data_IF_060918022350
#
_entry.id   IF_060918022350
#
_cell.length_a   1.000
_cell.length_b   1.000
_cell.length_c   1.000
_cell.angle_alpha   90.00
_cell.angle_beta   90.00
_cell.angle_gamma   90.00
#
_symmetry.space_group_name_H-M   'P 1'
#
loop_
_entity.id
_entity.type
_entity.pdbx_description
1 polymer ?
#
# COMPACT_ATOMS: atom_id res chain seq x y z
N UNK A 1 -8.78 -0.64 -18.17
CA UNK A 1 -7.92 -1.99 -18.10
C UNK A 1 -9.06 -2.98 -17.18
N UNK A 2 -9.43 -4.33 -17.16
CA UNK A 2 -9.93 -4.36 -15.98
C UNK A 2 -9.61 -4.93 -14.65
N UNK A 3 -10.29 -5.01 -13.32
CA UNK A 3 -9.61 -5.37 -12.58
C UNK A 3 -8.71 -6.89 -12.79
N UNK A 4 -9.55 -7.75 -13.67
CA UNK A 4 -8.92 -8.82 -13.36
C UNK A 4 -7.27 -8.29 -14.29
N UNK A 5 -7.26 -7.93 -15.42
CA UNK A 5 -6.09 -7.78 -15.80
C UNK A 5 -5.04 -6.80 -15.08
N UNK A 6 -5.56 -5.83 -14.22
CA UNK A 6 -4.82 -5.16 -13.50
C UNK A 6 -3.79 -6.24 -12.46
N UNK A 7 -4.90 -6.70 -11.67
CA UNK A 7 -4.36 -7.82 -10.88
C UNK A 7 -3.17 -9.07 -11.75
N UNK A 8 -3.42 -9.58 -12.42
CA UNK A 8 -2.63 -10.73 -13.57
C UNK A 8 -1.28 -9.73 -13.61
N UNK A 9 -1.53 -8.07 -14.26
CA UNK A 9 -0.32 -7.50 -15.28
C UNK A 9 0.65 -7.44 -13.76
N UNK A 10 0.17 -7.15 -12.60
CA UNK A 10 0.91 -6.77 -11.46
C UNK A 10 1.98 -8.12 -10.77
N UNK A 11 0.98 -9.23 -10.96
CA UNK A 11 1.66 -10.35 -10.50
C UNK A 11 2.77 -11.04 -11.25
N UNK A 12 2.48 -10.80 -12.88
CA UNK A 12 3.59 -11.20 -14.02
C UNK A 12 4.27 -10.46 -14.19
N UNK A 13 3.92 -9.11 -13.51
CA UNK A 13 5.20 -8.13 -13.69
C UNK A 13 6.58 -8.75 -12.47
N UNK A 14 5.53 -8.62 -11.02
CA UNK A 14 7.10 -9.03 -10.26
C UNK A 14 7.32 -10.56 -10.20
N UNK A 15 6.26 -11.72 -10.89
CA UNK A 15 7.05 -13.00 -11.55
C UNK A 15 8.50 -12.60 -12.49
N UNK A 16 8.33 -12.17 -13.42
CA UNK A 16 9.27 -11.65 -14.20
C UNK A 16 10.27 -10.69 -13.63
N UNK A 17 10.29 -10.31 -12.69
CA UNK A 17 11.78 -9.89 -12.25
C UNK A 17 11.80 -10.97 -10.72
N UNK A 18 12.09 -12.10 -10.73
CA UNK A 18 12.48 -13.10 -9.71
C UNK A 18 11.49 -13.10 -8.56
N UNK A 19 10.12 -12.60 -8.51
CA UNK A 19 9.53 -12.90 -7.36
C UNK A 19 8.51 -14.51 -7.54
N UNK A 20 8.56 -15.02 -6.12
CA UNK A 20 7.33 -16.02 -6.04
C UNK A 20 5.91 -15.46 -6.16
N UNK A 21 5.42 -15.74 -7.03
CA UNK A 21 3.69 -15.68 -6.56
C UNK A 21 3.34 -16.50 -5.66
N UNK A 22 2.94 -15.88 -4.36
CA UNK A 22 2.24 -16.89 -3.42
C UNK A 22 0.81 -16.56 -3.55
N UNK A 23 0.08 -17.08 -3.25
CA UNK A 23 -1.77 -17.21 -3.38
C UNK A 23 -1.61 -16.44 -1.50
N UNK A 24 -2.93 -15.92 -1.75
CA UNK A 24 -3.39 -15.06 -0.59
C UNK A 24 -3.62 -16.23 0.39
N UNK A 25 -3.53 -15.55 1.52
CA UNK A 25 -3.75 -16.30 2.87
C UNK A 25 -5.23 -16.52 3.31
N UNK A 26 -6.04 -17.20 4.25
CA UNK A 26 -6.78 -17.24 4.57
C UNK A 26 -7.50 -15.60 5.60
N UNK A 27 -8.46 -15.48 5.61
CA UNK A 27 -9.13 -13.87 5.91
C UNK A 27 -9.03 -14.13 7.87
N UNK A 28 -8.71 -15.45 8.41
CA UNK A 28 -8.88 -15.51 9.75
C UNK A 28 -7.23 -16.10 9.75
N UNK A 29 -6.50 -15.05 10.74
CA UNK A 29 -5.36 -15.80 10.79
C UNK A 29 -5.19 -16.71 11.75
N UNK A 30 -4.62 -18.01 11.43
CA UNK A 30 -4.27 -19.01 11.71
C UNK A 30 -3.53 -19.24 13.45
N UNK A 31 -2.52 -18.25 13.70
CA UNK A 31 -1.70 -18.37 14.27
C UNK A 31 -1.25 -16.96 15.08
N UNK A 32 -2.09 -15.58 14.54
CA UNK A 32 -2.04 -14.79 15.62
C UNK A 32 -3.13 -14.45 16.50
N UNK A 33 -3.53 -14.29 17.80
CA UNK A 33 -4.24 -14.40 18.41
C UNK A 33 -4.48 -12.56 18.69
N UNK A 34 -3.44 -12.20 18.29
CA UNK A 34 -3.71 -10.48 18.11
C UNK A 34 -4.37 -9.80 17.27
N UNK A 35 -4.61 -10.48 16.01
CA UNK A 35 -5.35 -9.93 14.65
C UNK A 35 -6.58 -10.41 14.60
N UNK A 36 -7.54 -9.85 14.33
CA UNK A 36 -8.91 -9.90 14.08
C UNK A 36 -9.35 -10.91 12.68
N UNK A 37 -8.66 -10.34 11.71
CA UNK A 37 -8.94 -10.40 10.49
C UNK A 37 -7.55 -9.83 10.13
N UNK A 38 -6.96 -10.57 8.77
CA UNK A 38 -5.69 -10.49 7.82
C UNK A 38 -6.35 -9.10 7.18
N UNK A 39 -5.52 -7.60 7.65
CA UNK A 39 -5.40 -6.80 7.43
C UNK A 39 -4.32 -5.74 5.91
N UNK A 40 -3.61 -6.84 5.91
CA UNK A 40 -2.21 -6.87 4.46
C UNK A 40 -1.77 -7.93 4.46
N UNK A 41 -1.19 -7.69 2.81
CA UNK A 41 -0.17 -8.94 2.81
C UNK A 41 1.05 -9.32 3.29
N UNK A 42 1.37 -8.82 4.41
CA UNK A 42 2.12 -8.93 4.96
C UNK A 42 2.17 -9.56 6.26
N UNK A 43 1.00 -9.58 6.34
CA UNK A 43 0.91 -10.80 7.39
C UNK A 43 0.86 -11.99 7.21
N UNK A 44 1.00 -12.78 6.62
CA UNK A 44 1.52 -14.28 6.03
C UNK A 44 2.64 -14.35 6.34
N UNK A 45 3.72 -13.36 6.17
CA UNK A 45 5.10 -13.22 6.10
C UNK A 45 6.18 -12.76 7.26
N UNK A 46 4.86 -12.27 8.61
CA UNK A 46 4.97 -12.14 9.58
C UNK A 46 6.59 -12.81 10.10
N UNK A 47 6.44 -13.82 10.64
CA UNK A 47 8.09 -14.69 10.94
C UNK A 47 8.81 -14.39 9.83
N UNK A 48 9.28 -14.47 8.74
CA UNK A 48 9.95 -14.13 7.38
C UNK A 48 10.49 -12.63 7.69
N UNK A 49 10.07 -11.68 8.56
CA UNK A 49 10.41 -10.70 8.60
C UNK A 49 11.19 -10.92 9.77
N UNK A 50 10.55 -11.25 10.51
CA UNK A 50 11.12 -11.67 12.21
C UNK A 50 12.46 -12.49 11.97
N UNK A 51 12.70 -13.18 11.10
CA UNK A 51 13.40 -14.16 11.19
C UNK A 51 13.42 -15.51 11.60
N UNK A 52 12.25 -15.60 12.03
CA UNK A 52 11.79 -16.70 12.93
C UNK A 52 11.60 -17.87 11.73
N UNK A 53 11.25 -17.83 10.32
CA UNK A 53 10.45 -18.50 9.51
C UNK A 53 11.40 -18.30 8.07
N UNK A 54 12.29 -19.39 8.05
CA UNK A 54 12.70 -19.52 6.37
C UNK A 54 11.96 -19.58 5.32
N UNK A 55 12.12 -19.24 4.13
CA UNK A 55 11.05 -19.60 2.86
C UNK A 55 12.54 -19.93 1.46
N UNK A 56 11.85 -20.76 0.95
CA UNK A 56 12.70 -21.44 -0.06
C UNK A 56 13.08 -20.41 -1.33
N UNK A 57 12.53 -19.08 -1.16
CA UNK A 57 12.72 -17.59 -2.20
C UNK A 57 12.65 -16.18 -1.16
N UNK A 58 13.23 -15.59 -1.43
CA UNK A 58 13.61 -14.60 -0.43
C UNK A 58 13.02 -13.27 -1.50
N UNK A 59 12.28 -13.18 -2.50
CA UNK A 59 11.40 -12.57 -3.13
C UNK A 59 9.88 -13.23 -3.65
N UNK A 60 8.71 -12.31 -2.77
CA UNK A 60 7.56 -12.91 -3.06
C UNK A 60 6.32 -11.79 -3.82
N UNK A 61 4.68 -12.26 -4.33
CA UNK A 61 4.59 -11.39 -4.64
C UNK A 61 2.44 -11.89 -4.42
N UNK A 62 1.60 -10.93 -4.05
CA UNK A 62 0.39 -11.65 -3.77
C UNK A 62 -0.36 -10.47 -4.49
N UNK A 63 -1.51 -11.08 -4.28
CA UNK A 63 -3.14 -10.58 -4.40
C UNK A 63 -3.80 -10.77 -2.69
N UNK A 64 -3.14 -10.02 -1.80
CA UNK A 64 -3.90 -10.49 -0.55
C UNK A 64 -5.11 -10.16 -0.46
N UNK A 65 -6.47 -11.09 -0.04
CA UNK A 65 -7.56 -10.33 0.23
C UNK A 65 -7.39 -9.99 1.49
N UNK A 66 -7.80 -8.80 1.71
CA UNK A 66 -7.79 -8.06 3.47
C UNK A 66 -9.46 -7.60 4.10
N UNK A 67 -9.20 -7.57 5.47
CA UNK A 67 -10.73 -7.72 6.03
C UNK A 67 -10.10 -6.06 7.00
N UNK A 68 -10.56 -4.73 6.53
CA UNK A 68 -10.29 -4.04 7.88
C UNK A 68 -11.41 -2.85 8.46
N UNK A 69 -12.25 -4.03 9.25
CA UNK A 69 -13.29 -3.91 10.07
C UNK A 69 -13.45 -3.95 11.26
N UNK A 70 -12.07 -3.83 12.23
CA UNK A 70 -11.82 -3.55 13.10
C UNK A 70 -9.95 -3.23 13.94
N UNK A 71 -9.88 -3.22 15.08
CA UNK A 71 -8.37 -3.55 15.52
C UNK A 71 -7.74 -1.96 15.20
N UNK A 72 -6.23 -1.98 14.75
CA UNK A 72 -6.05 -1.29 14.44
C UNK A 72 -6.30 -0.38 13.18
N UNK A 73 -6.34 -0.95 12.39
CA UNK A 73 -6.79 -0.36 10.73
C UNK A 73 -8.20 -1.02 10.81
N UNK A 74 -9.03 -0.13 11.31
CA UNK A 74 -10.75 0.22 11.08
C UNK A 74 -11.61 1.13 10.18
N UNK A 75 -11.79 0.68 8.76
CA UNK A 75 -11.92 1.24 8.39
C UNK A 75 -13.65 1.46 7.99
N UNK A 76 -14.56 0.76 8.46
CA UNK A 76 -15.81 0.51 8.51
C UNK A 76 -16.65 1.65 8.69
N UNK A 77 -16.10 2.90 9.84
CA UNK A 77 -17.25 4.01 9.81
C UNK A 77 -16.85 4.78 8.33
N UNK A 78 -15.92 4.62 7.75
CA UNK A 78 -15.46 5.34 6.21
C UNK A 78 -16.55 5.11 5.69
N UNK A 79 -17.15 3.67 5.11
CA UNK A 79 -17.64 2.70 4.13
C UNK A 79 -19.50 3.50 3.83
N UNK A 80 -18.96 3.96 2.31
CA UNK A 80 -20.42 4.17 1.85
C UNK A 80 -19.98 5.59 2.02
N UNK A 81 -19.27 6.35 2.93
CA UNK A 81 -18.82 7.70 2.95
C UNK A 81 -17.74 8.56 2.28
N UNK A 82 -17.40 7.34 1.91
CA UNK A 82 -15.96 8.23 0.72
C UNK A 82 -16.11 6.98 -0.38
N UNK A 83 -14.90 8.04 -1.43
CA UNK A 83 -15.18 6.97 -2.69
C UNK A 83 -13.89 5.75 -2.70
N UNK A 84 -13.38 5.56 -2.05
CA UNK A 84 -11.67 4.50 -2.04
C UNK A 84 -12.25 3.48 -0.84
N UNK A 85 -12.64 3.52 0.24
CA UNK A 85 -13.09 2.91 1.59
C UNK A 85 -13.71 1.31 1.10
N UNK A 86 -13.43 0.60 1.88
CA UNK A 86 -13.98 -0.72 1.56
C UNK A 86 -13.54 -1.36 3.02
N UNK A 87 -14.58 -2.31 3.62
CA UNK A 87 -14.31 -3.18 4.71
C UNK A 87 -13.27 -5.06 3.95
N UNK A 88 -13.40 -5.40 2.97
CA UNK A 88 -13.06 -6.23 2.32
C UNK A 88 -12.31 -5.19 1.07
N UNK A 89 -10.88 -5.68 1.02
CA UNK A 89 -10.54 -5.37 -0.14
C UNK A 89 -9.27 -6.08 -0.91
N UNK A 90 -8.69 -6.27 -2.31
CA UNK A 90 -7.26 -6.69 -2.71
C UNK A 90 -6.26 -5.78 -2.36
N UNK A 91 -5.22 -6.09 -1.36
CA UNK A 91 -3.83 -5.62 -1.41
C UNK A 91 -3.03 -6.17 -2.28
N UNK A 92 -2.38 -5.84 -3.68
CA UNK A 92 -1.39 -5.91 -4.72
C UNK A 92 -0.22 -5.78 -3.67
N UNK A 93 0.55 -7.07 -3.39
CA UNK A 93 2.04 -6.90 -2.41
C UNK A 93 3.12 -7.67 -3.43
N UNK A 94 4.28 -7.03 -3.37
CA UNK A 94 5.73 -7.02 -3.53
C UNK A 94 6.74 -7.12 -2.08
N UNK A 95 7.45 -8.19 -2.01
CA UNK A 95 8.05 -8.30 -0.44
C UNK A 95 9.13 -8.91 -1.27
N UNK A 96 10.32 -8.15 0.02
CA UNK A 96 12.08 -8.66 -0.39
C UNK A 96 11.99 -9.01 1.22
N UNK A 97 12.84 -10.15 1.70
CA UNK A 97 13.10 -10.69 2.72
C UNK A 97 14.76 -10.75 2.64
N UNK A 98 14.93 -9.81 3.19
CA UNK A 98 16.47 -9.38 2.88
C UNK A 98 17.54 -9.81 1.94
N UNK A 99 16.46 -9.01 0.74
CA UNK A 99 17.16 -9.45 -0.71
C UNK A 99 17.42 -7.96 -0.99
N UNK A 100 16.50 -7.12 -1.94
CA UNK A 100 16.97 -5.91 -2.10
C UNK A 100 16.00 -5.21 -1.20
N UNK A 101 16.17 -3.41 -1.40
CA UNK A 101 15.59 -2.40 -0.55
C UNK A 101 15.01 -1.29 -1.49
N UNK A 102 15.53 0.01 -0.47
CA UNK A 102 14.75 0.56 -1.16
C UNK A 102 14.91 1.09 -2.68
N UNK A 103 15.76 0.94 -3.05
CA UNK A 103 16.78 1.09 -4.80
C UNK A 103 15.72 0.96 -5.42
N UNK A 104 15.86 -0.85 -5.28
CA UNK A 104 14.73 -1.68 -6.01
C UNK A 104 13.57 -1.42 -6.22
N UNK A 105 13.18 -1.31 -4.55
CA UNK A 105 11.33 -1.23 -4.36
C UNK A 105 11.29 -0.38 -5.05
N UNK A 106 11.50 1.19 -4.93
CA UNK A 106 10.95 2.51 -5.80
C UNK A 106 11.18 2.19 -6.89
N UNK A 107 12.23 1.86 -7.82
CA UNK A 107 12.46 1.76 -9.14
C UNK A 107 11.55 0.64 -9.74
N UNK A 108 11.24 -0.68 -9.39
CA UNK A 108 10.02 -1.62 -9.20
C UNK A 108 8.16 -0.74 -9.72
N UNK A 109 8.52 0.15 -8.76
CA UNK A 109 7.03 0.37 -8.69
C UNK A 109 7.16 1.37 -9.25
N UNK A 110 7.91 2.33 -9.79
CA UNK A 110 7.87 3.38 -10.99
C UNK A 110 7.62 2.96 -12.11
N UNK A 111 8.98 1.44 -12.51
CA UNK A 111 8.32 0.96 -13.68
C UNK A 111 7.17 0.45 -14.10
N UNK A 112 6.41 -0.46 -12.69
CA UNK A 112 5.11 -0.70 -13.02
C UNK A 112 4.09 0.18 -13.43
N UNK A 113 4.11 1.62 -12.45
CA UNK A 113 3.32 2.49 -12.46
C UNK A 113 3.03 3.42 -13.95
N UNK A 114 4.44 3.93 -13.90
CA UNK A 114 4.94 4.68 -15.31
C UNK A 114 5.15 3.70 -16.71
N UNK A 115 5.84 3.08 -16.91
CA UNK A 115 6.75 1.99 -17.67
C UNK A 115 5.28 1.58 -18.03
N UNK A 116 4.63 0.49 -17.85
CA UNK A 116 3.71 -0.83 -17.74
C UNK A 116 2.27 0.14 -17.68
N UNK A 117 2.24 0.89 -16.74
CA UNK A 117 0.55 1.12 -16.66
C UNK A 117 0.05 2.26 -17.39
N UNK A 118 1.91 3.07 -17.72
CA UNK A 118 1.38 4.52 -18.31
C UNK A 118 0.73 5.34 -18.04
N UNK A 119 0.53 5.47 -16.44
CA UNK A 119 0.08 6.61 -15.92
C UNK A 119 1.10 8.07 -16.00
N UNK A 120 0.13 9.00 -16.00
CA UNK A 120 0.87 10.43 -16.57
C UNK A 120 1.72 10.70 -14.88
N UNK A 121 3.10 10.82 -15.47
CA UNK A 121 3.75 11.26 -13.97
C UNK A 121 3.52 12.66 -13.28
N UNK A 122 2.68 13.14 -14.47
CA UNK A 122 2.64 14.21 -13.54
C UNK A 122 1.14 14.74 -12.70
N UNK A 123 0.24 13.06 -12.20
CA UNK A 123 -0.64 13.57 -11.64
C UNK A 123 -0.21 12.35 -10.69
N UNK A 124 1.24 12.10 -10.15
CA UNK A 124 2.25 11.50 -9.21
C UNK A 124 2.39 11.73 -8.35
N UNK A 125 2.02 11.64 -7.10
CA UNK A 125 3.02 12.10 -5.90
C UNK A 125 3.50 11.65 -5.34
N UNK A 126 4.51 11.73 -4.49
CA UNK A 126 5.63 10.90 -3.56
C UNK A 126 5.98 11.10 -2.05
N UNK A 127 6.14 10.31 -1.34
CA UNK A 127 5.89 10.68 -0.02
C UNK A 127 7.33 10.04 0.90
N UNK A 128 8.00 10.35 1.32
CA UNK A 128 9.08 9.79 2.75
C UNK A 128 8.78 10.49 3.80
N UNK A 129 9.24 9.67 4.83
CA UNK A 129 9.04 9.29 5.78
C UNK A 129 10.41 10.79 6.27
N UNK A 130 10.02 12.06 7.21
CA UNK A 130 10.36 13.21 7.34
C UNK A 130 10.97 13.13 8.90
N UNK A 131 11.00 11.83 9.59
CA UNK A 131 11.99 11.21 10.36
C UNK A 131 11.10 12.15 11.83
N UNK A 132 11.76 11.40 12.99
CA UNK A 132 11.66 12.37 14.52
C UNK A 132 11.92 11.84 15.29
N UNK A 133 11.97 12.06 16.85
CA UNK A 133 12.63 11.47 17.82
C UNK A 133 13.53 10.50 18.10
N UNK A 134 12.52 9.18 17.51
CA UNK A 134 13.50 7.82 16.97
C UNK A 134 14.09 7.44 16.62
N UNK A 135 13.47 7.79 14.98
CA UNK A 135 13.95 7.55 13.91
C UNK A 135 14.35 8.71 12.91
N UNK A 136 15.44 8.36 12.15
CA UNK A 136 16.04 9.22 10.75
C UNK A 136 15.45 9.84 10.06
N UNK A 137 14.97 10.93 9.64
CA UNK A 137 14.81 11.17 8.40
C UNK A 137 15.27 10.74 7.01
N UNK A 138 14.13 10.05 6.38
CA UNK A 138 14.24 9.09 5.23
C UNK A 138 14.75 9.36 4.06
N UNK A 139 16.05 10.46 4.18
CA UNK A 139 16.39 11.36 2.49
C UNK A 139 16.91 10.11 1.39
N UNK A 140 17.48 9.01 2.03
CA UNK A 140 17.68 8.04 1.08
C UNK A 140 16.18 7.59 -0.05
N UNK A 141 14.87 7.58 0.39
CA UNK A 141 13.62 7.68 -0.14
C UNK A 141 13.92 8.65 -0.98
N UNK A 142 13.68 9.93 -0.93
CA UNK A 142 13.67 11.32 -1.33
C UNK A 142 14.71 11.45 -2.63
N UNK A 143 15.82 10.84 -2.62
CA UNK A 143 16.80 11.04 -3.41
C UNK A 143 16.80 9.74 -4.39
N UNK A 144 16.10 8.62 -3.63
CA UNK A 144 15.77 7.27 -4.97
C UNK A 144 14.82 7.71 -5.79
N UNK A 145 13.70 8.34 -5.20
CA UNK A 145 12.47 8.99 -6.11
C UNK A 145 12.85 10.01 -7.20
N UNK A 146 13.67 10.96 -6.76
CA UNK A 146 14.27 11.85 -7.86
C UNK A 146 15.14 11.06 -9.03
N UNK A 147 15.81 10.32 -8.69
CA UNK A 147 16.85 9.14 -9.27
C UNK A 147 15.89 8.40 -10.21
N UNK A 148 14.38 8.46 -10.00
CA UNK A 148 14.21 7.29 -11.17
C UNK A 148 12.89 8.36 -12.39
N UNK A 149 12.84 9.27 -11.93
CA UNK A 149 12.63 10.92 -12.40
C UNK A 149 11.30 11.54 -11.85
N UNK A 150 11.31 10.97 -10.72
CA UNK A 150 9.96 12.11 -10.10
C UNK A 150 10.68 13.33 -10.07
N UNK A 151 9.82 14.67 -9.98
CA UNK A 151 9.91 15.91 -10.15
C UNK A 151 10.58 16.04 -8.28
N UNK A 152 11.40 16.77 -7.99
CA UNK A 152 11.94 16.60 -6.85
C UNK A 152 10.55 17.67 -5.72
N UNK A 153 9.56 18.71 -6.58
CA UNK A 153 8.76 19.32 -6.21
C UNK A 153 7.39 18.42 -5.77
N UNK A 154 7.58 17.33 -6.13
CA UNK A 154 6.48 16.12 -6.05
C UNK A 154 6.67 15.03 -4.75
N UNK A 155 7.91 15.26 -4.11
CA UNK A 155 9.02 14.45 -3.33
C UNK A 155 8.55 14.91 -1.94
N UNK A 156 7.65 14.67 -1.32
CA UNK A 156 7.12 15.09 -0.17
C UNK A 156 7.87 14.52 1.42
N UNK A 157 7.95 15.20 2.57
CA UNK A 157 8.36 14.99 3.75
C UNK A 157 6.53 14.82 4.51
N UNK A 158 6.56 13.92 5.29
CA UNK A 158 5.57 13.24 6.11
C UNK A 158 5.93 12.95 7.75
N UNK A 159 5.30 13.08 8.70
CA UNK A 159 5.81 12.01 9.98
C UNK A 159 5.30 11.16 10.07
N UNK A 160 5.09 10.50 11.21
CA UNK A 160 5.30 9.28 11.90
C UNK A 160 3.84 8.49 11.62
N UNK A 161 2.80 9.54 11.76
CA UNK A 161 1.34 9.02 11.28
C UNK A 161 1.19 8.75 9.81
N UNK A 162 1.71 9.26 9.05
CA UNK A 162 1.66 8.65 7.66
C UNK A 162 2.57 7.90 7.13
N UNK A 163 3.93 8.22 7.26
CA UNK A 163 5.11 7.63 6.78
C UNK A 163 6.16 6.39 7.53
N UNK A 164 5.56 6.32 8.87
CA UNK A 164 5.54 4.69 9.23
C UNK A 164 4.52 3.83 9.76
N UNK A 165 5.09 2.88 9.02
CA UNK A 165 3.94 1.94 9.02
C UNK A 165 3.95 0.93 10.21
N UNK A 166 3.00 0.30 10.50
CA UNK A 166 3.15 -0.73 11.69
C UNK A 166 1.92 -1.31 11.81
N UNK A 167 2.17 -2.45 11.27
CA UNK A 167 0.64 -3.98 11.61
C UNK A 167 0.09 -3.55 12.76
N UNK A 168 0.20 -3.59 13.63
CA UNK A 168 -0.71 -4.05 15.16
C UNK A 168 0.01 -3.15 16.16
N UNK A 169 -0.05 -3.06 17.92
CA UNK A 169 0.95 -2.71 18.55
C UNK A 169 1.91 -3.07 18.30
N UNK A 170 1.90 -4.25 17.99
CA UNK A 170 3.76 -4.62 17.87
C UNK A 170 3.73 -5.84 16.58
N UNK A 171 5.32 -6.20 16.05
CA UNK A 171 5.43 -6.27 15.13
C UNK A 171 6.61 -5.97 14.75
N UNK A 172 6.87 -6.50 13.80
CA UNK A 172 7.43 -5.93 11.96
C UNK A 172 6.57 -4.17 11.20
N UNK A 173 7.90 -3.65 11.48
CA UNK A 173 7.32 -2.20 10.95
C UNK A 173 8.45 -1.41 10.33
N UNK A 174 8.46 0.08 10.33
CA UNK A 174 9.14 0.96 9.41
C UNK A 174 8.99 2.00 9.06
N UNK A 175 10.03 3.00 8.41
CA UNK A 175 9.34 4.02 7.68
C UNK A 175 8.85 3.26 6.13
N UNK A 176 8.12 4.58 5.63
CA UNK A 176 7.25 4.00 4.57
C UNK A 176 7.14 5.08 3.65
N UNK A 177 7.08 4.86 1.89
CA UNK A 177 7.18 5.59 1.19
C UNK A 177 5.62 5.29 0.61
N UNK A 178 4.94 6.52 0.28
CA UNK A 178 3.72 6.40 -0.57
C UNK A 178 3.72 7.31 -1.53
N UNK A 179 2.56 6.53 -2.67
CA UNK A 179 2.31 7.21 -4.01
C UNK A 179 1.13 7.47 -4.06
N UNK A 180 0.75 8.88 -4.42
CA UNK A 180 -0.65 9.48 -4.44
C UNK A 180 -1.01 9.71 -6.14
N UNK A 181 -2.31 9.62 -6.45
CA UNK A 181 -2.83 9.81 -7.84
C UNK A 181 -3.36 10.89 -7.81
N UNK A 182 -3.44 11.76 -8.55
CA UNK A 182 -4.56 12.90 -8.18
C UNK A 182 -5.43 12.47 -10.04
N UNK A 183 -6.73 12.42 -9.52
CA UNK A 183 -7.66 12.07 -10.30
C UNK A 183 -8.67 12.95 -10.96
N UNK A 184 -8.15 14.12 -10.86
CA UNK A 184 -8.84 15.26 -11.55
C UNK A 184 -9.05 15.16 -12.77
N UNK A 185 -9.24 16.32 -13.60
CA UNK A 185 -8.87 16.20 -15.11
C UNK A 185 -8.21 17.45 -15.32
N UNK A 186 -7.43 18.08 -14.49
CA UNK A 186 -6.47 18.92 -14.96
C UNK A 186 -5.19 19.05 -14.11
N UNK A 187 -4.52 17.99 -14.37
CA UNK A 187 -3.16 18.02 -13.38
C UNK A 187 -2.34 18.87 -13.48
N UNK A 188 -2.20 19.97 -14.84
CA UNK A 188 -1.01 21.31 -14.62
C UNK A 188 -1.59 22.26 -13.94
N UNK A 189 -3.08 21.78 -13.12
CA UNK A 189 -4.14 23.02 -13.09
C UNK A 189 -3.54 23.27 -11.13
N UNK A 190 -2.24 24.28 -10.87
CA UNK A 190 -1.97 24.14 -9.34
C UNK A 190 -2.88 24.36 -8.31
N UNK A 191 -3.81 25.14 -8.68
CA UNK A 191 -5.00 25.49 -7.54
C UNK A 191 -5.46 24.09 -6.99
N UNK A 192 -5.45 22.66 -8.12
CA UNK A 192 -6.50 21.65 -8.00
C UNK A 192 -5.29 20.42 -7.65
N UNK A 193 -4.24 20.35 -8.22
CA UNK A 193 -2.97 19.60 -8.23
C UNK A 193 -1.94 20.18 -7.88
N UNK A 194 -1.56 19.86 -6.09
CA UNK A 194 -0.59 20.41 -5.41
C UNK A 194 -0.35 19.91 -4.51
N UNK A 195 1.04 20.14 -3.85
CA UNK A 195 1.50 19.50 -2.53
C UNK A 195 0.47 19.85 -1.17
N UNK A 196 -0.30 20.59 -0.90
CA UNK A 196 -1.37 21.07 -0.32
C UNK A 196 -2.34 19.68 -0.67
N UNK A 197 -2.59 19.60 -1.48
CA UNK A 197 -3.88 18.20 -1.75
C UNK A 197 -3.18 17.01 -1.44
N UNK A 198 -1.84 16.52 -1.07
CA UNK A 198 -1.05 15.38 -0.63
C UNK A 198 -1.49 15.01 0.68
N UNK A 199 -2.47 13.92 0.90
CA UNK A 199 -2.63 13.38 2.54
C UNK A 199 -3.57 14.21 3.16
N UNK A 200 -4.19 14.71 2.89
CA UNK A 200 -5.59 15.38 3.34
C UNK A 200 -7.00 14.84 2.90
N UNK A 201 -7.86 14.81 3.73
CA UNK A 201 -9.22 13.89 3.69
C UNK A 201 -9.60 14.51 2.43
N UNK A 202 -10.01 13.88 1.34
CA UNK A 202 -10.38 13.53 0.18
C UNK A 202 -10.68 12.84 -1.02
N UNK A 203 -11.18 12.48 -2.08
CA UNK A 203 -10.93 11.58 -3.12
C UNK A 203 -10.78 12.22 -4.40
N UNK A 204 -9.99 13.40 -4.33
CA UNK A 204 -9.26 14.11 -5.61
C UNK A 204 -7.72 13.85 -5.88
N UNK A 205 -7.48 13.87 -4.39
CA UNK A 205 -5.98 12.79 -4.61
C UNK A 205 -5.52 11.86 -3.88
N UNK A 206 -5.48 10.41 -4.26
CA UNK A 206 -5.69 9.36 -3.40
C UNK A 206 -4.34 8.58 -3.51
N UNK A 207 -4.04 8.06 -2.39
CA UNK A 207 -2.86 6.71 -1.98
C UNK A 207 -3.21 6.21 -2.49
N UNK A 208 -2.24 5.40 -3.40
CA UNK A 208 -2.40 3.97 -3.87
C UNK A 208 -1.35 2.55 -4.11
N UNK A 209 -0.75 3.27 -3.32
CA UNK A 209 0.57 2.05 -3.24
C UNK A 209 1.37 2.16 -2.04
N UNK A 210 1.17 2.06 -0.66
CA UNK A 210 2.57 2.38 0.16
C UNK A 210 3.87 1.29 -0.20
N UNK A 211 5.05 1.61 0.16
CA UNK A 211 5.97 1.23 0.00
C UNK A 211 6.97 1.15 1.52
N UNK A 212 6.87 -0.26 2.76
CA UNK A 212 7.35 -0.09 3.94
C UNK A 212 8.82 -0.50 3.49
N UNK A 213 9.38 0.19 4.39
CA UNK A 213 10.59 -0.15 4.51
C UNK A 213 10.84 -1.07 6.06
N UNK A 214 11.01 -2.27 6.01
CA UNK A 214 10.85 -3.38 7.22
C UNK A 214 11.84 -2.95 7.86
N UNK A 215 12.42 -2.52 8.93
CA UNK A 215 13.53 -1.95 9.26
C UNK A 215 13.43 -2.55 11.20
N UNK A 216 12.57 -2.34 11.31
CA UNK A 216 12.16 -2.66 12.98
C UNK A 216 11.12 -3.66 13.38
N UNK A 217 10.90 -4.24 14.65
CA UNK A 217 10.03 -4.84 15.39
C UNK A 217 9.72 -4.08 16.36
N UNK A 218 8.81 -3.46 16.66
CA UNK A 218 7.70 -3.12 17.85
C UNK A 218 7.36 -4.00 18.61
N UNK A 219 8.23 -4.07 20.36
CA UNK A 219 7.76 -4.77 21.25
C UNK A 219 7.57 -4.05 22.09
N UNK A 220 6.07 -4.53 23.02
CA UNK A 220 5.60 -3.93 24.43
C UNK A 220 6.46 -4.31 25.50
N UNK A 221 7.02 -3.25 26.35
CA UNK A 221 7.71 -3.45 27.36
C UNK A 221 7.13 -3.68 28.71
N UNK A 222 7.60 -4.59 29.39
CA UNK A 222 6.48 -4.64 31.23
C UNK A 222 5.89 -3.16 31.77
N UNK A 223 6.39 -2.29 31.47
CA UNK A 223 6.28 -0.95 31.90
C UNK A 223 4.85 -0.05 31.12
N UNK A 224 4.66 -0.71 30.17
CA UNK A 224 3.41 -0.56 29.12
C UNK A 224 4.42 0.29 27.84
N UNK A 225 5.36 0.80 28.10
CA UNK A 225 6.11 1.61 27.04
C UNK A 225 6.44 0.43 25.62
N UNK A 226 6.56 0.97 24.67
CA UNK A 226 7.45 0.44 23.44
C UNK A 226 8.78 0.43 23.22
N UNK A 227 9.36 -0.51 22.36
CA UNK A 227 10.37 -0.02 22.20
C UNK A 227 10.78 -0.99 20.72
N UNK A 228 11.42 -0.24 19.91
CA UNK A 228 11.95 -0.45 18.11
C UNK A 228 13.27 -1.05 18.00
N UNK A 229 13.40 -2.49 18.35
CA UNK A 229 14.32 -3.98 17.88
C UNK A 229 14.90 -3.84 16.74
N UNK A 230 16.14 -3.48 15.93
CA UNK A 230 16.38 -3.42 14.77
C UNK A 230 16.22 -5.04 14.11
N UNK A 231 15.23 -5.37 12.93
CA UNK A 231 15.21 -6.57 12.62
C UNK A 231 16.71 -7.14 11.56
N UNK A 232 16.85 -8.58 12.00
CA UNK A 232 18.00 -9.16 11.52
C UNK A 232 18.19 -8.68 10.12
N UNK A 233 17.70 -8.21 9.01
CA UNK A 233 17.55 -8.07 7.65
C UNK A 233 16.67 -6.96 7.33
N UNK A 234 17.18 -5.69 7.02
CA UNK A 234 16.51 -4.55 6.24
C UNK A 234 15.34 -5.22 5.10
N UNK A 235 14.07 -5.33 5.07
CA UNK A 235 13.28 -6.18 3.94
C UNK A 235 12.19 -5.07 3.56
N UNK A 236 11.47 -5.12 2.75
CA UNK A 236 10.51 -4.78 1.86
C UNK A 236 9.25 -5.34 2.03
N UNK A 237 8.44 -4.60 2.26
CA UNK A 237 7.14 -4.73 2.20
C UNK A 237 6.00 -4.06 1.60
N UNK A 238 4.96 -3.91 0.14
CA UNK A 238 4.15 -3.42 -0.33
C UNK A 238 2.74 -3.52 -0.81
N UNK A 239 2.12 -2.31 -0.33
CA UNK A 239 0.55 -2.82 -0.80
C UNK A 239 -0.50 -1.78 -1.45
N UNK A 240 -0.57 -1.99 -2.52
CA UNK A 240 -1.31 -1.34 -3.50
C UNK A 240 -2.82 -1.69 -3.72
N UNK A 241 -3.64 -1.19 -3.65
CA UNK A 241 -5.34 -1.33 -3.42
C UNK A 241 -5.90 -1.50 -4.89
N UNK A 242 -6.00 -2.23 -4.94
CA UNK A 242 -6.64 -3.43 -6.08
C UNK A 242 -7.84 -2.23 -6.94
N UNK A 243 -8.85 -2.20 -5.94
CA UNK A 243 -9.68 -1.22 -6.33
C UNK A 243 -9.28 0.11 -6.73
N UNK A 244 -8.56 1.12 -6.01
CA UNK A 244 -7.86 2.08 -6.41
C UNK A 244 -7.55 2.29 -7.49
N UNK A 245 -6.51 1.33 -7.86
CA UNK A 245 -5.63 1.33 -9.11
C UNK A 245 -6.56 0.82 -9.86
N UNK A 246 -7.89 0.43 -10.24
CA UNK A 246 -8.45 0.18 -11.07
C UNK A 246 -9.27 1.22 -11.52
N UNK A 247 -9.88 2.06 -10.13
CA UNK A 247 -10.59 3.23 -10.76
C UNK A 247 -9.61 4.67 -10.95
N UNK A 248 -8.47 4.42 -11.04
CA UNK A 248 -7.33 5.01 -12.52
C UNK A 248 -7.44 4.69 -13.20
N UNK A 249 -7.22 3.44 -13.87
CA UNK A 249 -6.97 2.88 -14.53
C UNK A 249 -8.24 2.88 -16.07
N UNK A 250 -9.42 2.63 -15.42
CA UNK A 250 -10.74 3.15 -15.75
C UNK A 250 -11.19 4.77 -16.13
N UNK A 251 -10.09 5.63 -15.73
CA UNK A 251 -10.80 6.79 -15.10
C UNK A 251 -12.29 7.08 -14.59
N UNK A 252 -12.80 6.27 -13.70
CA UNK A 252 -13.85 6.16 -13.15
C UNK A 252 -13.60 6.95 -11.49
N UNK A 253 -14.40 7.80 -10.70
CA UNK A 253 -14.10 8.77 -9.61
C UNK A 253 -14.64 7.92 -8.32
N UNK A 254 -14.93 7.04 -8.30
CA UNK A 254 -15.20 5.99 -7.11
C UNK A 254 -14.43 4.61 -7.61
N UNK A 255 -14.53 3.55 -6.54
CA UNK A 255 -13.66 2.80 -5.94
C UNK A 255 -15.31 1.57 -7.08
N UNK A 256 -16.23 1.96 -6.33
CA UNK A 256 -17.25 1.55 -6.88
C UNK A 256 -17.91 1.53 -8.61
N UNK A 257 -17.52 2.32 -9.11
CA UNK A 257 -17.93 2.63 -10.78
C UNK A 257 -16.98 1.45 -11.50
N UNK A 258 -16.57 0.95 -10.55
CA UNK A 258 -15.20 -0.09 -11.68
C UNK A 258 -15.77 -1.08 -12.00
N UNK A 259 -15.29 -2.14 -12.99
CA UNK A 259 -16.20 -3.54 -12.65
C UNK A 259 -15.48 -4.85 -11.68
N UNK A 260 -15.22 -4.69 -11.18
CA UNK A 260 -14.97 -5.04 -9.76
C UNK A 260 -16.61 -5.03 -8.74
N UNK A 261 -16.80 -3.78 -8.28
CA UNK A 261 -17.67 -3.31 -7.51
C UNK A 261 -19.06 -3.04 -8.83
N UNK A 262 -19.17 -2.55 -9.50
CA UNK A 262 -20.26 -1.82 -10.17
C UNK A 262 -21.43 -2.84 -10.45
N UNK A 263 -21.11 -4.09 -10.90
CA UNK A 263 -21.76 -4.95 -11.11
C UNK A 263 -22.85 -5.72 -9.73
N UNK A 264 -22.21 -5.66 -9.09
CA UNK A 264 -22.71 -5.81 -7.69
C UNK A 264 -23.59 -4.83 -6.97
N UNK A 265 -23.23 -3.62 -7.04
CA UNK A 265 -24.34 -2.36 -7.25
C UNK A 265 -25.31 -2.22 -7.68
N UNK A 266 -25.33 -2.88 -8.57
CA UNK A 266 -26.34 -2.73 -10.10
C UNK A 266 -27.65 -3.89 -9.58
N UNK A 267 -26.45 -4.61 -9.21
CA UNK A 267 -27.51 -6.33 -8.08
C UNK A 267 -28.36 -5.94 -7.36
N UNK A 268 -27.58 -5.22 -5.98
CA UNK A 268 -28.42 -4.85 -4.96
C UNK A 268 -29.55 -4.15 -5.49
N UNK A 269 -29.20 -3.19 -6.03
CA UNK A 269 -30.51 -1.89 -6.78
C UNK A 269 -31.27 -2.38 -7.60
N UNK A 270 -31.59 -3.71 -8.13
CA UNK A 270 -32.65 -3.94 -9.06
C UNK A 270 -33.10 -4.96 -7.67
N UNK A 271 -32.22 -5.93 -6.61
CA UNK A 271 -33.31 -6.26 -5.66
C UNK A 271 -33.68 -5.51 -4.62
N UNK A 272 -33.39 -4.42 -4.54
CA UNK A 272 -33.90 -3.38 -3.43
C UNK A 272 -35.26 -2.34 -4.39
N UNK A 273 -35.45 -2.85 -5.71
CA UNK A 273 -36.47 -1.77 -6.56
C UNK A 273 -37.70 -2.74 -6.59
N UNK A 274 -38.73 -1.72 -5.81
CA UNK A 274 -40.44 -2.19 -5.16
C UNK A 274 -40.74 -2.77 -7.00
N UNK A 275 -41.52 -4.12 -7.02
CA UNK A 275 -42.66 -4.17 -8.16
C UNK A 275 -43.52 -3.43 -8.58
#
# INVERSE_FOLDING_TARGET
MTGNEIRAKFLDYFARNGHKVVPSSPLLPANDPTLLFVNAGMNQFKDVFLGEEKRDYTRACTSQKCIRAGGKHNDLDEVGKTARHHTFFEMLGNFSFGDYFKEDAIRFAWELLVDEFKLDVRRLWFTYFAGDDEVETDTEARDLWIKVGADPSRVLPFGRKDNFWQMGDTGPCGPCSEIFHYMGDSPDDPEKNSAHWVNVPGDTTIEIWNLVFMQYNRTQNEDGTFTLTPLPAPSVDTGMGLERMTAVMQHVPTNYDTDLIKPLVDFAAELGSPS
#
